data_IF_862237397180
#
_entry.id   IF_862237397180
#
_cell.length_a   1.000
_cell.length_b   1.000
_cell.length_c   1.000
_cell.angle_alpha   90.00
_cell.angle_beta   90.00
_cell.angle_gamma   90.00
#
_symmetry.space_group_name_H-M   'P 1'
#
loop_
_entity.id
_entity.type
_entity.pdbx_description
1 polymer ?
#
# COMPACT_ATOMS: atom_id res chain seq x y z
N UNK A 1 10.11 -13.35 42.93
CA UNK A 1 8.34 -13.22 41.69
C UNK A 1 8.52 -12.51 40.55
N UNK A 2 8.80 -13.17 39.03
CA UNK A 2 9.42 -13.05 38.12
C UNK A 2 7.91 -12.12 37.60
N UNK A 3 7.83 -10.64 37.35
CA UNK A 3 6.73 -10.44 36.88
C UNK A 3 6.82 -10.31 35.79
N UNK A 4 5.90 -11.43 35.15
CA UNK A 4 5.08 -11.50 33.92
C UNK A 4 4.75 -9.97 32.65
N UNK A 5 5.70 -9.93 31.81
CA UNK A 5 5.40 -8.71 31.15
C UNK A 5 4.76 -9.69 29.75
N UNK A 6 3.45 -8.97 29.84
CA UNK A 6 2.56 -9.93 28.74
C UNK A 6 2.68 -8.60 27.76
N UNK A 7 3.54 -8.61 26.54
CA UNK A 7 3.75 -8.12 26.00
C UNK A 7 2.19 -7.68 24.81
N UNK A 8 1.58 -6.65 24.90
CA UNK A 8 0.37 -6.62 23.87
C UNK A 8 0.47 -6.63 22.63
N UNK A 9 0.67 -7.52 21.48
CA UNK A 9 0.70 -7.60 20.55
C UNK A 9 -0.33 -6.22 19.78
N UNK A 10 -0.32 -5.10 19.59
CA UNK A 10 -0.72 -4.25 18.77
C UNK A 10 -1.50 -4.58 17.98
N UNK A 11 -2.64 -5.58 18.22
CA UNK A 11 -4.12 -6.17 17.19
C UNK A 11 -4.72 -5.21 16.60
N UNK A 12 -4.58 -3.57 16.95
CA UNK A 12 -5.05 -2.33 16.17
C UNK A 12 -4.56 -2.52 14.98
N UNK A 13 -5.35 -2.67 13.92
CA UNK A 13 -5.01 -2.35 12.11
C UNK A 13 -4.00 -1.93 11.95
N UNK A 14 -2.65 -2.12 11.98
CA UNK A 14 -2.01 -1.69 11.23
C UNK A 14 -1.71 -0.87 10.12
N UNK A 15 -1.45 0.09 10.20
CA UNK A 15 -2.42 0.82 9.05
C UNK A 15 -2.13 -0.03 7.55
N UNK A 16 -3.09 -0.01 7.46
CA UNK A 16 -3.15 -0.77 6.63
C UNK A 16 -2.98 -0.58 5.20
N UNK A 17 -1.75 -1.00 4.53
CA UNK A 17 -1.45 -0.39 3.42
C UNK A 17 -2.14 -1.40 2.07
N UNK A 18 -2.38 -0.67 1.00
CA UNK A 18 -2.89 -1.54 -0.10
C UNK A 18 -1.76 -1.34 -1.39
N UNK A 19 -1.33 -2.08 -2.00
CA UNK A 19 -0.07 -2.40 -3.23
C UNK A 19 -0.76 -2.29 -4.38
N UNK A 20 -1.05 -0.95 -4.86
CA UNK A 20 -1.65 -1.04 -6.43
C UNK A 20 -1.02 -0.68 -7.13
N UNK A 21 -1.13 -0.64 -8.93
CA UNK A 21 -0.37 -1.62 -9.99
C UNK A 21 -0.83 -0.79 -10.76
N UNK A 22 -0.45 0.03 -11.30
CA UNK A 22 -0.82 0.82 -12.61
C UNK A 22 -0.45 0.44 -13.72
N UNK A 23 -1.09 0.68 -14.70
CA UNK A 23 -0.22 0.31 -16.13
C UNK A 23 -0.22 1.69 -16.75
N UNK A 24 0.90 2.04 -16.88
CA UNK A 24 1.91 3.41 -17.17
C UNK A 24 1.69 3.57 -18.72
N UNK A 25 1.55 4.10 -19.69
CA UNK A 25 2.15 3.63 -21.36
C UNK A 25 3.37 4.28 -21.47
N UNK A 26 4.45 3.83 -21.81
CA UNK A 26 5.61 4.21 -22.20
C UNK A 26 5.54 5.23 -23.27
N UNK A 27 6.06 6.58 -23.22
CA UNK A 27 5.68 7.68 -23.69
C UNK A 27 6.83 7.38 -25.51
N UNK A 28 8.08 6.50 -25.30
CA UNK A 28 9.06 6.03 -25.98
C UNK A 28 8.46 4.68 -27.14
N UNK A 29 8.09 3.75 -26.61
CA UNK A 29 8.10 2.51 -27.30
C UNK A 29 6.51 2.07 -27.18
N UNK A 30 5.56 3.00 -26.75
CA UNK A 30 3.48 2.72 -26.77
C UNK A 30 3.48 1.58 -25.58
N UNK A 31 4.48 0.67 -25.58
CA UNK A 31 4.08 -0.35 -24.49
C UNK A 31 3.31 -0.06 -23.03
N UNK A 32 2.86 -1.06 -22.50
CA UNK A 32 2.34 -0.37 -21.02
C UNK A 32 3.44 -0.99 -19.72
N UNK A 33 4.08 -0.54 -18.84
CA UNK A 33 4.71 -1.06 -18.45
C UNK A 33 3.76 -1.16 -16.62
N UNK A 34 3.87 -1.55 -16.03
CA UNK A 34 3.20 -1.74 -14.58
C UNK A 34 4.05 -0.91 -13.20
N UNK A 35 3.53 0.08 -12.87
CA UNK A 35 4.17 0.56 -11.58
C UNK A 35 3.55 0.44 -10.17
N UNK A 36 4.02 0.13 -9.27
CA UNK A 36 3.63 -0.49 -8.33
C UNK A 36 3.99 0.29 -7.08
N UNK A 37 2.88 0.90 -6.43
CA UNK A 37 2.99 1.56 -5.06
C UNK A 37 2.50 1.79 -4.05
N UNK A 38 2.99 1.43 -2.81
CA UNK A 38 2.37 0.99 -1.41
C UNK A 38 1.48 2.44 -0.94
N UNK A 39 0.14 2.30 -0.74
CA UNK A 39 -0.40 3.54 -0.52
C UNK A 39 -1.58 3.32 0.92
N UNK A 40 -1.33 4.54 2.15
CA UNK A 40 -2.57 3.79 2.91
C UNK A 40 -4.08 3.42 2.11
N UNK A 41 -4.67 2.31 2.42
CA UNK A 41 -6.01 2.01 1.95
C UNK A 41 -7.50 3.43 1.65
N UNK A 42 -6.96 4.38 2.46
CA UNK A 42 -7.87 5.32 2.18
C UNK A 42 -8.04 6.03 0.86
N UNK A 43 -6.67 5.94 0.85
CA UNK A 43 -5.76 6.86 -0.37
C UNK A 43 -6.25 6.17 -1.91
N UNK A 44 -6.16 4.65 -1.72
CA UNK A 44 -6.54 3.89 -2.80
C UNK A 44 -7.28 4.58 -4.23
N UNK A 45 -8.29 5.00 -3.88
CA UNK A 45 -9.34 5.57 -4.85
C UNK A 45 -8.72 6.58 -5.46
N UNK A 46 -7.71 7.54 -4.63
CA UNK A 46 -7.60 9.47 -4.93
C UNK A 46 -6.66 8.81 -5.97
N UNK A 47 -5.54 7.74 -5.94
CA UNK A 47 -4.22 7.36 -6.17
C UNK A 47 -4.73 6.81 -7.99
N UNK A 48 -5.75 5.95 -7.56
CA UNK A 48 -6.59 5.18 -8.69
C UNK A 48 -7.31 6.25 -10.25
N UNK A 49 -7.71 7.24 -8.76
CA UNK A 49 -8.34 8.55 -9.82
C UNK A 49 -7.58 9.44 -11.18
N UNK A 50 -5.91 9.77 -10.39
CA UNK A 50 -5.13 10.47 -11.13
C UNK A 50 -4.45 9.99 -12.06
N UNK A 51 -5.02 10.94 -13.28
CA UNK A 51 -5.05 9.92 -14.45
C UNK A 51 -3.64 10.07 -14.64
#
# INVERSE_FOLDING_TARGET
>A
MAKKVVATLKTGKGKNYAKVVKAVKSPKTGAYTFKEEMVPVDLVKEVLAKK
#
